data_IF_510939139850
#
_entry.id   IF_510939139850
#
_cell.length_a   1.000
_cell.length_b   1.000
_cell.length_c   1.000
_cell.angle_alpha   90.00
_cell.angle_beta   90.00
_cell.angle_gamma   90.00
#
_symmetry.space_group_name_H-M   'P 1'
#
loop_
_entity.id
_entity.type
_entity.pdbx_description
1 polymer ?
#
# COMPACT_ATOMS: atom_id res chain seq x y z
N UNK A 1 5.00 2.78 5.59
CA UNK A 1 5.56 1.19 6.86
C UNK A 1 5.98 0.12 5.89
N UNK A 2 7.46 -0.19 6.18
CA UNK A 2 7.26 -1.87 6.26
C UNK A 2 7.45 -2.35 6.99
N UNK A 3 6.44 -3.89 7.34
CA UNK A 3 6.44 -4.40 8.32
C UNK A 3 6.24 -6.04 8.21
N UNK A 4 6.38 -7.06 8.82
CA UNK A 4 6.09 -8.25 9.13
C UNK A 4 7.86 -8.92 8.92
N UNK A 5 8.86 -7.97 9.59
CA UNK A 5 10.28 -8.18 9.76
C UNK A 5 10.23 -8.87 11.42
N UNK A 6 10.50 -7.89 12.50
CA UNK A 6 10.85 -7.91 13.85
C UNK A 6 9.95 -7.74 14.56
N UNK A 7 9.01 -6.55 14.09
CA UNK A 7 8.26 -5.98 15.01
C UNK A 7 6.90 -7.20 15.79
N UNK A 8 6.27 -6.83 16.43
CA UNK A 8 4.87 -7.40 17.59
C UNK A 8 4.19 -6.41 16.68
N UNK A 9 2.30 -6.97 16.59
CA UNK A 9 1.36 -6.54 16.26
C UNK A 9 1.19 -5.12 17.26
N UNK A 10 1.75 -4.88 18.59
CA UNK A 10 1.48 -3.93 19.04
C UNK A 10 2.40 -2.56 18.92
N UNK A 11 3.51 -3.15 18.46
CA UNK A 11 4.18 -2.16 17.69
C UNK A 11 3.95 -1.76 16.51
N UNK A 12 3.39 -1.90 15.65
CA UNK A 12 2.77 -1.90 14.53
C UNK A 12 1.74 -0.08 15.14
N UNK A 13 1.10 -0.87 15.77
CA UNK A 13 -0.32 -0.15 16.74
C UNK A 13 0.13 1.17 16.61
N UNK A 14 1.39 0.96 17.63
CA UNK A 14 2.43 2.41 18.17
C UNK A 14 2.48 2.83 16.83
N UNK A 15 3.28 2.72 16.17
CA UNK A 15 3.35 3.18 15.02
C UNK A 15 2.59 4.00 14.17
N UNK A 16 1.44 3.52 13.95
CA UNK A 16 0.50 3.95 13.40
C UNK A 16 -0.42 5.54 14.24
N UNK A 17 -0.02 5.21 15.46
CA UNK A 17 -0.17 6.24 16.52
C UNK A 17 0.18 7.25 16.22
N UNK A 18 1.82 7.02 16.26
CA UNK A 18 2.80 8.14 16.70
C UNK A 18 2.45 8.78 14.54
N UNK A 19 2.34 7.91 13.71
CA UNK A 19 2.21 8.86 12.02
C UNK A 19 0.92 9.64 12.55
N UNK A 20 -0.18 9.06 12.93
CA UNK A 20 -1.44 10.20 13.20
C UNK A 20 -1.40 11.27 13.60
N UNK A 21 -0.10 11.28 15.29
CA UNK A 21 -0.07 12.42 15.65
C UNK A 21 0.87 13.21 15.45
N UNK A 22 2.04 12.67 14.03
CA UNK A 22 2.80 13.61 13.86
C UNK A 22 2.12 14.37 12.38
N UNK A 23 1.28 13.32 11.99
CA UNK A 23 0.50 14.46 10.87
C UNK A 23 -0.64 15.29 11.42
N UNK A 24 -1.19 15.12 13.08
CA UNK A 24 -2.27 16.21 13.58
C UNK A 24 -0.98 17.31 13.85
N UNK A 25 -0.07 17.52 13.71
CA UNK A 25 1.37 18.89 14.60
C UNK A 25 1.38 19.53 12.94
N UNK A 26 0.98 18.80 11.87
CA UNK A 26 1.44 19.40 10.15
C UNK A 26 1.03 20.96 10.31
N UNK A 27 1.90 21.91 10.76
CA UNK A 27 1.79 23.08 10.27
C UNK A 27 0.25 23.50 8.98
N UNK A 28 -0.33 24.48 9.35
CA UNK A 28 -1.36 24.71 8.36
C UNK A 28 -0.48 25.06 6.78
N UNK A 29 -1.24 24.70 5.76
CA UNK A 29 -0.73 24.98 4.48
C UNK A 29 0.39 24.36 4.11
N UNK A 30 0.74 23.39 5.05
CA UNK A 30 1.71 22.07 4.25
C UNK A 30 1.28 20.76 4.17
N UNK A 31 1.76 19.84 3.41
CA UNK A 31 1.59 18.66 2.91
C UNK A 31 1.15 17.40 3.87
N UNK A 32 2.28 17.09 4.77
CA UNK A 32 2.26 15.89 5.75
C UNK A 32 2.55 14.93 5.17
N UNK A 33 2.15 13.79 5.19
CA UNK A 33 1.36 12.87 5.11
C UNK A 33 0.32 12.92 4.18
N UNK A 34 0.31 12.49 2.61
CA UNK A 34 -0.46 12.73 1.58
C UNK A 34 -1.27 11.13 1.79
N UNK A 35 -0.49 10.27 2.03
CA UNK A 35 -0.70 8.99 1.87
C UNK A 35 -0.17 7.82 2.63
N UNK A 36 -0.75 7.08 2.91
CA UNK A 36 -0.28 5.57 4.00
C UNK A 36 0.21 4.68 3.32
N UNK A 37 1.07 3.97 3.06
CA UNK A 37 1.25 2.50 2.31
C UNK A 37 1.79 1.67 3.16
N UNK A 38 1.10 0.73 3.49
CA UNK A 38 1.91 -0.64 4.11
C UNK A 38 2.76 -1.45 3.18
N UNK A 39 3.81 -1.94 3.10
CA UNK A 39 4.84 -2.82 2.53
C UNK A 39 4.74 -4.25 3.52
N UNK A 40 5.21 -5.39 2.88
CA UNK A 40 5.41 -6.12 3.87
C UNK A 40 6.56 -6.49 3.17
N UNK A 41 7.57 -6.92 4.25
CA UNK A 41 8.62 -7.30 4.30
C UNK A 41 9.17 -8.31 3.33
N UNK A 42 10.14 -8.45 2.79
CA UNK A 42 10.45 -9.69 1.95
C UNK A 42 11.62 -9.93 2.14
N UNK A 43 11.72 -11.49 2.81
CA UNK A 43 13.10 -11.59 3.61
C UNK A 43 13.88 -12.71 2.70
N UNK A 44 13.82 -12.84 1.30
CA UNK A 44 14.42 -13.16 0.32
C UNK A 44 15.68 -12.96 0.29
N UNK A 45 16.61 -13.53 0.07
CA UNK A 45 18.01 -13.02 -0.46
C UNK A 45 18.35 -11.96 0.90
N UNK A 46 17.91 -11.75 1.89
CA UNK A 46 18.41 -10.77 2.78
C UNK A 46 19.51 -10.56 3.87
N UNK A 47 20.05 -10.28 4.20
CA UNK A 47 20.96 -10.25 5.50
C UNK A 47 20.14 -11.07 7.11
N UNK A 48 19.06 -10.40 6.75
CA UNK A 48 17.95 -10.60 7.56
C UNK A 48 17.55 -11.84 8.05
N UNK A 49 17.41 -12.76 6.46
CA UNK A 49 16.73 -14.12 6.62
C UNK A 49 18.16 -14.92 7.24
N UNK A 50 19.13 -14.62 6.27
CA UNK A 50 20.72 -15.39 6.87
C UNK A 50 20.50 -15.60 8.49
N UNK A 51 20.00 -14.11 9.55
CA UNK A 51 19.41 -14.00 10.45
C UNK A 51 18.64 -15.13 11.35
N UNK A 52 18.04 -15.90 10.56
CA UNK A 52 16.58 -16.85 10.77
C UNK A 52 15.49 -15.69 10.61
N UNK A 53 15.22 -13.90 10.15
CA UNK A 53 13.97 -13.37 10.16
C UNK A 53 13.49 -14.06 9.07
N UNK A 54 12.41 -14.43 8.50
CA UNK A 54 11.68 -14.86 7.70
C UNK A 54 10.21 -14.44 7.72
N UNK A 55 9.81 -14.02 6.45
CA UNK A 55 8.34 -13.71 6.53
C UNK A 55 7.36 -14.16 5.64
N UNK A 56 7.01 -15.13 6.28
CA UNK A 56 5.85 -15.48 5.44
C UNK A 56 4.05 -14.10 4.97
N UNK A 57 4.08 -14.30 3.81
CA UNK A 57 3.28 -13.63 3.06
C UNK A 57 1.60 -13.70 3.39
N UNK A 58 1.06 -14.03 4.99
CA UNK A 58 -0.36 -13.78 4.38
C UNK A 58 -1.08 -12.80 4.19
N UNK A 59 -2.41 -12.74 3.00
CA UNK A 59 -3.78 -12.01 2.75
C UNK A 59 -4.28 -11.56 3.74
N UNK A 60 -4.24 -12.22 4.67
CA UNK A 60 -5.81 -11.98 5.89
C UNK A 60 -4.52 -11.19 6.90
N UNK A 61 -3.39 -11.27 6.88
CA UNK A 61 -2.97 -10.16 7.62
C UNK A 61 -2.48 -8.81 6.94
N UNK A 62 -2.58 -8.95 6.03
CA UNK A 62 -2.24 -7.60 4.96
C UNK A 62 -3.97 -6.99 4.84
N UNK A 63 -4.79 -7.77 4.70
CA UNK A 63 -6.24 -7.09 4.94
C UNK A 63 -6.20 -6.46 6.27
N UNK A 64 -5.85 -7.10 7.47
CA UNK A 64 -6.09 -6.79 8.62
C UNK A 64 -5.24 -4.90 9.23
N UNK A 65 -4.05 -4.75 8.58
CA UNK A 65 -3.10 -4.11 8.69
C UNK A 65 -3.92 -2.52 7.92
N UNK A 66 -4.12 -2.96 6.36
CA UNK A 66 -5.21 -2.07 6.14
C UNK A 66 -6.67 -1.36 6.57
N UNK A 67 -7.28 -2.69 7.11
CA UNK A 67 -8.38 -2.07 8.11
C UNK A 67 -7.84 -1.17 9.70
N UNK A 68 -6.82 -1.50 10.14
CA UNK A 68 -6.09 -0.81 11.72
C UNK A 68 -6.49 0.25 11.38
N UNK A 69 -4.97 0.66 9.82
CA UNK A 69 -4.46 1.82 9.15
C UNK A 69 -5.53 3.15 9.28
N UNK A 70 -6.91 2.00 8.33
CA UNK A 70 -7.84 3.04 8.18
C UNK A 70 -8.37 3.65 8.98
N UNK A 71 -8.66 2.95 10.27
CA UNK A 71 -9.39 3.24 11.67
C UNK A 71 -8.55 3.87 12.55
N UNK A 72 -7.03 4.09 12.18
CA UNK A 72 -6.13 4.65 13.50
C UNK A 72 -5.87 5.88 12.46
N UNK A 73 -5.64 6.09 11.70
CA UNK A 73 -4.99 7.31 10.57
C UNK A 73 -6.25 7.94 10.02
N UNK A 74 -6.87 7.92 10.48
CA UNK A 74 -8.19 8.80 10.61
C UNK A 74 -8.04 10.51 9.60
N UNK A 75 -6.57 10.88 9.65
CA UNK A 75 -6.08 12.00 8.97
C UNK A 75 -5.37 12.17 8.13
N UNK A 76 -5.41 10.63 7.47
CA UNK A 76 -4.49 10.72 6.68
C UNK A 76 -5.63 10.04 5.49
N UNK A 77 -5.63 10.82 4.33
CA UNK A 77 -6.94 10.23 3.75
C UNK A 77 -6.97 9.40 2.71
N UNK A 78 -5.54 9.14 2.40
CA UNK A 78 -5.30 8.16 1.36
C UNK A 78 -4.70 6.82 1.87
N UNK A 79 -4.93 5.95 1.44
CA UNK A 79 -4.55 4.47 2.17
C UNK A 79 -4.12 3.81 0.89
N UNK A 80 -2.87 3.56 0.48
CA UNK A 80 -2.98 2.55 -0.96
C UNK A 80 -2.80 0.96 -0.44
N UNK A 81 -2.89 0.26 -1.45
CA UNK A 81 -2.68 -1.08 -2.01
C UNK A 81 -1.66 -1.57 -2.36
N UNK A 82 -0.65 -2.34 -1.54
CA UNK A 82 0.20 -2.66 -2.57
C UNK A 82 0.11 -4.10 -3.42
N UNK A 83 -0.30 -3.58 -4.33
CA UNK A 83 -0.55 -4.89 -5.16
C UNK A 83 0.68 -5.82 -5.85
N UNK A 84 1.50 -4.90 -6.23
CA UNK A 84 2.58 -4.93 -6.77
C UNK A 84 3.69 -6.38 -5.67
N UNK A 85 3.45 -6.18 -4.26
CA UNK A 85 3.92 -7.23 -3.30
C UNK A 85 3.12 -7.94 -3.02
N UNK A 86 1.35 -7.86 -2.99
CA UNK A 86 0.41 -8.50 -2.78
C UNK A 86 -0.38 -9.54 -3.74
N UNK A 87 -0.39 -9.17 -4.84
CA UNK A 87 -1.23 -9.59 -5.91
C UNK A 87 -2.46 -8.50 -6.31
N UNK A 88 -2.91 -9.00 -7.19
CA UNK A 88 -4.05 -8.93 -7.65
C UNK A 88 -5.13 -9.26 -6.85
N UNK A 89 -5.72 -10.17 -6.19
CA UNK A 89 -6.41 -10.80 -5.72
C UNK A 89 -6.88 -10.05 -4.32
N UNK A 90 -5.65 -9.70 -3.38
CA UNK A 90 -5.17 -9.20 -2.15
C UNK A 90 -5.50 -7.48 -1.93
N UNK A 91 -4.88 -7.08 -3.36
CA UNK A 91 -5.03 -6.09 -3.67
C UNK A 91 -6.71 -5.41 -3.92
N UNK A 92 -7.21 -5.99 -4.76
CA UNK A 92 -8.74 -5.65 -4.38
C UNK A 92 -9.88 -6.16 -3.65
N UNK A 93 -9.06 -7.15 -2.37
CA UNK A 93 -10.05 -7.50 -1.26
C UNK A 93 -9.45 -6.24 -0.06
N UNK A 94 -8.67 -5.52 -0.48
CA UNK A 94 -7.95 -4.26 0.18
C UNK A 94 -8.69 -2.93 0.49
N UNK A 95 -9.15 -2.78 -0.30
CA UNK A 95 -10.32 -1.90 -1.44
C UNK A 95 -11.44 -1.68 -0.20
N UNK A 96 -12.07 -3.07 -0.14
CA UNK A 96 -13.30 -3.52 0.59
C UNK A 96 -12.65 -3.26 2.45
N UNK A 97 -11.53 -3.31 2.43
CA UNK A 97 -10.92 -3.18 3.58
C UNK A 97 -10.26 -2.13 4.02
N UNK A 98 -10.61 -0.85 3.24
CA UNK A 98 -9.87 0.77 3.82
C UNK A 98 -8.90 0.91 2.57
N UNK A 99 -8.62 0.64 2.00
CA UNK A 99 -7.84 1.43 0.85
C UNK A 99 -8.44 1.77 -0.33
N UNK A 100 -8.21 2.90 -0.81
CA UNK A 100 -8.34 3.86 -1.61
C UNK A 100 -7.99 4.09 -2.96
N UNK A 101 -6.31 3.55 -2.60
CA UNK A 101 -5.73 3.35 -3.76
C UNK A 101 -5.01 2.46 -4.21
N UNK A 102 -4.94 2.35 -5.29
CA UNK A 102 -4.30 0.87 -6.31
C UNK A 102 -2.31 1.26 -6.52
N UNK A 103 -2.07 2.49 -6.35
CA UNK A 103 -1.50 3.16 -6.60
C UNK A 103 -0.81 3.87 -8.20
N UNK A 104 0.08 2.77 -8.71
CA UNK A 104 0.44 3.19 -9.95
C UNK A 104 1.33 2.13 -10.71
N UNK A 105 1.74 2.49 -12.24
CA UNK A 105 2.14 1.42 -12.72
C UNK A 105 3.43 1.44 -12.40
N UNK A 106 4.14 0.28 -12.72
CA UNK A 106 5.68 0.74 -12.24
C UNK A 106 6.60 0.87 -13.91
N UNK A 107 7.03 1.00 -14.22
CA UNK A 107 7.99 1.11 -15.10
C UNK A 107 9.71 0.63 -15.19
N UNK A 108 10.04 0.38 -14.22
CA UNK A 108 11.23 -0.55 -13.91
C UNK A 108 10.77 -1.27 -12.42
N UNK A 109 10.86 -2.35 -11.95
CA UNK A 109 10.56 -3.02 -10.74
C UNK A 109 11.38 -3.91 -10.41
N UNK A 110 12.67 -2.93 -10.44
CA UNK A 110 13.93 -4.25 -10.17
C UNK A 110 14.25 -4.97 -8.62
N UNK A 111 13.40 -3.68 -7.55
CA UNK A 111 13.93 -4.08 -6.08
C UNK A 111 12.42 -4.98 -5.65
N UNK A 112 11.67 -4.86 -5.89
CA UNK A 112 10.62 -6.06 -5.69
C UNK A 112 10.35 -7.15 -6.45
N UNK A 113 10.91 -7.26 -7.96
CA UNK A 113 10.66 -8.62 -8.73
C UNK A 113 12.04 -9.17 -8.40
N UNK A 114 13.32 -8.68 -7.81
CA UNK A 114 14.58 -9.34 -7.23
C UNK A 114 14.17 -9.93 -5.68
N UNK A 115 13.18 -9.82 -5.21
CA UNK A 115 13.10 -10.09 -3.91
C UNK A 115 11.26 -11.43 -4.09
N UNK A 116 11.52 -11.43 -5.35
CA UNK A 116 10.45 -12.53 -5.94
C UNK A 116 9.48 -12.42 -5.82
N UNK A 117 8.56 -11.05 -6.56
CA UNK A 117 7.21 -10.35 -6.78
C UNK A 117 7.26 -10.46 -7.71
N UNK A 118 6.38 -11.33 -8.60
CA UNK A 118 6.38 -10.94 -9.96
C UNK A 118 4.73 -10.53 -10.63
N UNK A 119 4.40 -9.67 -9.92
CA UNK A 119 3.06 -9.19 -10.23
C UNK A 119 3.15 -8.00 -11.39
N UNK A 120 2.53 -8.06 -12.62
CA UNK A 120 2.79 -6.74 -13.49
C UNK A 120 1.46 -6.01 -13.83
N UNK A 121 1.18 -5.56 -13.64
CA UNK A 121 0.05 -4.91 -14.49
C UNK A 121 0.78 -3.65 -14.87
N UNK A 122 -0.43 -2.79 -16.09
CA UNK A 122 -0.29 -1.87 -16.94
C UNK A 122 -1.77 -0.92 -17.06
N UNK A 123 -1.65 0.12 -16.89
CA UNK A 123 -2.62 1.03 -17.08
C UNK A 123 -4.37 0.30 -16.87
N UNK A 124 -4.40 -0.63 -17.72
CA UNK A 124 -5.75 -1.08 -18.27
C UNK A 124 -5.53 -2.71 -17.20
N UNK A 125 -5.19 -3.28 -16.85
CA UNK A 125 -5.15 -4.14 -15.68
C UNK A 125 -5.16 -3.71 -14.25
N UNK A 126 -4.74 -2.44 -14.15
CA UNK A 126 -4.94 -1.58 -12.47
C UNK A 126 -6.51 -1.68 -12.82
N UNK A 127 -6.86 -0.71 -13.98
CA UNK A 127 -8.36 -0.19 -13.84
C UNK A 127 -9.15 -1.10 -13.87
N UNK A 128 -9.11 -2.69 -14.39
CA UNK A 128 -10.03 -3.66 -14.79
C UNK A 128 -10.08 -3.83 -12.87
N UNK A 129 -8.87 -4.35 -12.44
CA UNK A 129 -8.99 -4.83 -11.00
C UNK A 129 -10.14 -3.80 -10.66
N UNK A 130 -9.73 -2.65 -10.47
CA UNK A 130 -10.69 -1.77 -9.91
C UNK A 130 -12.09 -2.27 -9.78
N UNK A 131 -12.61 -2.02 -11.38
CA UNK A 131 -13.91 -2.46 -11.95
C UNK A 131 -14.32 -3.61 -11.65
N UNK A 132 -13.48 -4.84 -10.96
CA UNK A 132 -13.97 -6.03 -10.76
C UNK A 132 -13.91 -6.33 -9.39
N UNK A 133 -13.56 -5.52 -8.55
CA UNK A 133 -13.78 -4.73 -7.43
C UNK A 133 -15.06 -4.45 -6.76
N UNK A 134 -15.83 -4.26 -7.57
CA UNK A 134 -17.08 -3.52 -8.23
C UNK A 134 -16.78 -1.61 -7.49
N UNK A 135 -15.76 -0.94 -7.48
CA UNK A 135 -15.45 0.72 -7.80
C UNK A 135 -14.98 0.89 -9.75
N UNK A 136 -15.15 2.20 -8.89
CA UNK A 136 -14.81 2.94 -10.45
C UNK A 136 -13.83 3.68 -10.30
N UNK A 137 -12.77 3.34 -11.04
CA UNK A 137 -11.48 3.85 -11.09
C UNK A 137 -11.01 5.26 -11.59
N UNK A 138 -10.36 6.08 -10.85
CA UNK A 138 -10.15 7.51 -11.31
C UNK A 138 -8.65 7.31 -11.30
N UNK A 139 -8.13 8.09 -12.42
CA UNK A 139 -7.04 8.81 -12.26
C UNK A 139 -6.46 10.21 -11.26
N UNK A 140 -5.74 9.63 -10.66
CA UNK A 140 -4.80 10.76 -10.00
C UNK A 140 -3.38 11.30 -10.36
N UNK A 141 -2.78 12.55 -9.80
CA UNK A 141 -1.48 12.70 -9.75
C UNK A 141 -0.57 12.47 -8.56
N UNK A 142 0.23 13.02 -8.64
CA UNK A 142 1.47 12.62 -6.93
C UNK A 142 0.93 13.49 -5.51
N UNK A 143 0.07 14.07 -6.22
CA UNK A 143 -0.19 14.88 -5.04
C UNK A 143 -1.87 14.95 -4.59
N UNK A 144 -2.43 13.39 -5.42
CA UNK A 144 -3.77 13.24 -5.20
C UNK A 144 -5.15 14.14 -6.12
N UNK A 145 -4.99 15.14 -6.45
CA UNK A 145 -5.51 15.84 -7.09
C UNK A 145 -6.08 14.78 -8.42
N UNK A 146 -7.23 15.22 -8.82
CA UNK A 146 -7.66 13.91 -9.72
C UNK A 146 -7.15 14.58 -11.14
N UNK A 147 -7.71 13.69 -12.07
CA UNK A 147 -6.99 14.11 -13.32
C UNK A 147 -8.15 13.47 -14.87
N UNK A 148 -8.24 14.06 -15.98
CA UNK A 148 -9.09 12.75 -16.80
C UNK A 148 -8.26 12.48 -17.20
N UNK A 149 -8.86 10.81 -17.52
CA UNK A 149 -7.67 10.01 -18.65
C UNK A 149 -7.97 10.71 -20.36
N UNK A 150 -6.75 11.03 -20.86
CA UNK A 150 -6.76 11.40 -21.84
C UNK A 150 -7.62 10.07 -22.87
N UNK A 151 -8.15 10.95 -23.88
CA UNK A 151 -9.05 10.00 -25.19
C UNK A 151 -7.69 9.45 -25.27
N UNK A 152 -7.61 8.02 -25.65
CA UNK A 152 -6.48 7.31 -26.46
C UNK A 152 -6.68 7.62 -27.95
N UNK A 153 -6.22 7.91 -28.45
CA UNK A 153 -6.08 8.32 -30.28
C UNK A 153 -6.38 6.67 -30.55
#
# INVERSE_FOLDING_TARGET
MMYGHVETPHQRVDHLLRIRDLQARCPEGKYGFIAFIPWIFRSTDTELERQGVTTRFSPLEYLRIIAVSRLVLCNIRNIQASWLTVGKATAQAALHSGANDMGSIMIEENVVSSAGAHNRFDAEGIRKAIREAGFTPRLRDQLYGMREYAPQA
#
